data_IF_676111075845
#
_entry.id   IF_676111075845
#
_cell.length_a   1.000
_cell.length_b   1.000
_cell.length_c   1.000
_cell.angle_alpha   90.00
_cell.angle_beta   90.00
_cell.angle_gamma   90.00
#
_symmetry.space_group_name_H-M   'P 1'
#
loop_
_entity.id
_entity.type
_entity.pdbx_description
1 polymer ?
#
# COMPACT_ATOMS: atom_id res chain seq x y z
N UNK A 1 7.39 18.80 -0.77
CA UNK A 1 6.47 18.13 0.15
C UNK A 1 6.98 17.57 0.96
N UNK A 2 8.04 16.68 1.07
CA UNK A 2 9.07 15.60 1.94
C UNK A 2 9.08 16.43 3.15
N UNK A 3 9.93 17.73 3.41
CA UNK A 3 10.57 18.56 4.00
C UNK A 3 9.27 18.86 5.06
N UNK A 4 8.07 19.59 4.49
CA UNK A 4 7.21 19.79 5.31
C UNK A 4 6.49 19.24 6.21
N UNK A 5 6.16 17.60 5.42
CA UNK A 5 5.26 17.11 5.70
C UNK A 5 6.09 16.10 7.26
N UNK A 6 7.49 16.13 7.00
CA UNK A 6 8.62 16.00 8.42
C UNK A 6 8.50 16.63 9.53
N UNK A 7 8.38 18.37 9.37
CA UNK A 7 8.33 19.24 9.98
C UNK A 7 6.76 19.48 10.74
N UNK A 8 5.79 18.57 10.09
CA UNK A 8 4.35 18.77 10.64
C UNK A 8 4.23 17.23 11.79
N UNK A 9 5.32 16.41 11.27
CA UNK A 9 4.90 15.17 12.03
C UNK A 9 6.05 14.77 13.14
N UNK A 10 7.20 16.12 13.12
CA UNK A 10 8.50 15.87 13.92
C UNK A 10 9.11 14.74 14.15
N UNK A 11 8.90 14.36 15.14
CA UNK A 11 9.41 12.80 15.03
C UNK A 11 8.98 11.62 15.13
N UNK A 12 7.62 12.04 15.42
CA UNK A 12 6.79 10.98 15.52
C UNK A 12 5.93 10.58 14.03
N UNK A 13 5.93 9.33 14.69
CA UNK A 13 4.93 8.08 13.25
C UNK A 13 3.70 9.05 13.47
N UNK A 14 2.67 9.48 12.83
CA UNK A 14 1.63 9.80 12.68
C UNK A 14 0.54 8.64 12.58
N UNK A 15 0.56 7.10 12.63
CA UNK A 15 -0.13 6.17 12.29
C UNK A 15 0.15 5.38 13.88
N UNK A 16 1.32 5.63 14.67
CA UNK A 16 1.53 4.84 16.13
C UNK A 16 1.44 5.60 17.09
N UNK A 17 1.88 7.16 16.87
CA UNK A 17 2.14 7.53 17.84
C UNK A 17 4.00 7.93 18.11
N UNK A 18 4.52 7.29 18.18
CA UNK A 18 6.26 6.54 18.46
C UNK A 18 7.17 7.39 18.08
N UNK A 19 8.15 7.79 18.33
CA UNK A 19 9.15 8.84 17.81
C UNK A 19 9.89 7.85 17.36
N UNK A 20 10.77 8.23 15.81
CA UNK A 20 11.02 7.91 14.75
C UNK A 20 12.82 7.27 15.44
N UNK A 21 13.23 7.39 16.95
CA UNK A 21 14.11 6.81 17.55
C UNK A 21 15.32 6.20 16.30
N UNK A 22 15.89 7.44 15.60
CA UNK A 22 17.03 7.34 14.64
C UNK A 22 16.71 6.08 13.81
N UNK A 23 15.14 6.11 13.31
CA UNK A 23 14.68 5.35 11.89
C UNK A 23 14.60 6.37 10.59
N UNK A 24 14.96 6.08 9.46
CA UNK A 24 14.56 7.10 8.82
C UNK A 24 13.02 6.96 8.76
N UNK A 25 12.08 8.10 8.96
CA UNK A 25 10.88 7.85 8.37
C UNK A 25 10.78 7.61 6.48
N UNK A 26 9.87 6.95 6.40
CA UNK A 26 9.28 6.57 5.22
C UNK A 26 8.28 7.64 5.05
N UNK A 27 8.05 8.31 3.40
CA UNK A 27 7.04 8.98 3.35
C UNK A 27 5.82 8.44 2.61
N UNK A 28 4.96 8.04 2.67
CA UNK A 28 3.63 6.91 1.78
C UNK A 28 2.22 8.14 1.44
N UNK A 29 1.61 7.94 -0.03
CA UNK A 29 0.73 8.51 -0.23
C UNK A 29 -0.75 7.64 0.43
N UNK A 30 -1.34 8.83 0.77
CA UNK A 30 -2.89 7.92 1.88
C UNK A 30 -3.59 7.49 0.48
N UNK A 31 -3.24 8.29 -0.72
CA UNK A 31 -4.07 7.59 -1.75
C UNK A 31 -3.33 7.49 -2.71
N UNK A 32 -2.67 5.98 -3.33
CA UNK A 32 -1.75 5.66 -4.49
C UNK A 32 -2.30 6.35 -5.83
N UNK A 33 -0.57 6.99 -5.99
CA UNK A 33 -0.72 7.62 -7.28
C UNK A 33 -1.87 6.80 -8.76
N UNK A 34 -1.81 5.21 -8.77
CA UNK A 34 -2.29 4.73 -9.45
C UNK A 34 -3.98 4.86 -9.78
N UNK A 35 -4.51 5.45 -8.53
CA UNK A 35 -5.96 5.82 -8.14
C UNK A 35 -6.03 7.28 -8.79
N UNK A 36 -5.51 7.73 -9.09
CA UNK A 36 -5.22 9.22 -9.19
C UNK A 36 -5.02 10.05 -7.78
N UNK A 37 -4.25 9.91 -6.68
CA UNK A 37 -4.00 10.56 -5.60
C UNK A 37 -2.45 11.46 -6.05
N UNK A 38 -3.58 13.17 -5.99
CA UNK A 38 -2.54 14.10 -6.27
C UNK A 38 -1.34 13.81 -5.18
N UNK A 39 -0.31 14.63 -5.54
CA UNK A 39 0.45 14.88 -4.53
C UNK A 39 0.70 15.84 -3.97
N UNK A 40 -0.27 16.32 -3.17
CA UNK A 40 -0.70 17.55 -1.72
C UNK A 40 0.15 16.96 -0.78
N UNK A 41 -0.12 17.90 -0.08
CA UNK A 41 0.80 17.83 1.33
C UNK A 41 0.41 17.37 2.35
N UNK A 42 -1.24 17.05 1.90
CA UNK A 42 -2.46 16.33 2.74
C UNK A 42 -2.62 15.04 2.37
N UNK A 43 -1.99 14.53 1.24
CA UNK A 43 -1.76 13.51 0.81
C UNK A 43 -0.82 12.51 1.56
N UNK A 44 0.54 13.17 1.92
CA UNK A 44 1.30 12.61 2.50
C UNK A 44 1.49 12.64 3.72
N UNK A 45 1.78 11.03 4.21
CA UNK A 45 1.48 10.31 5.86
C UNK A 45 3.34 10.11 6.11
N UNK A 46 4.05 10.59 6.88
CA UNK A 46 5.39 10.22 7.71
C UNK A 46 4.81 9.04 8.23
N UNK A 47 5.47 7.77 8.11
CA UNK A 47 5.48 6.37 8.42
C UNK A 47 6.44 5.47 9.07
N UNK A 48 6.33 5.15 9.80
CA UNK A 48 7.53 4.17 10.25
C UNK A 48 8.00 2.75 9.63
N UNK A 49 8.71 2.94 8.94
CA UNK A 49 9.25 1.51 8.39
C UNK A 49 8.49 0.30 8.21
N UNK A 50 7.95 -0.28 9.82
CA UNK A 50 6.76 -0.90 10.35
C UNK A 50 5.60 -0.94 9.85
N UNK A 51 5.15 0.02 9.79
CA UNK A 51 3.64 1.05 9.85
C UNK A 51 3.13 0.51 8.86
N UNK A 52 4.40 1.69 7.53
CA UNK A 52 4.70 1.12 6.08
C UNK A 52 4.31 0.19 5.74
N UNK A 53 5.50 -0.95 6.00
CA UNK A 53 4.73 -2.26 5.58
C UNK A 53 3.85 -3.11 5.82
N UNK A 54 3.02 -2.66 7.01
CA UNK A 54 1.88 -3.30 7.32
C UNK A 54 1.01 -2.84 6.37
N UNK A 55 0.52 -1.15 6.32
CA UNK A 55 0.21 -0.58 5.40
C UNK A 55 -0.17 -0.97 4.15
N UNK A 56 0.50 -1.26 3.35
CA UNK A 56 1.57 -1.53 1.94
C UNK A 56 0.98 -3.05 1.93
N UNK A 57 1.22 -4.00 2.55
CA UNK A 57 0.94 -5.27 2.50
C UNK A 57 -0.35 -5.76 2.58
N UNK A 58 -1.16 -5.04 3.96
CA UNK A 58 -2.35 -5.36 3.86
C UNK A 58 -3.55 -4.73 2.85
N UNK A 59 -3.41 -2.88 2.99
CA UNK A 59 -4.08 -2.34 2.59
C UNK A 59 -4.09 -1.92 0.84
N UNK A 60 -2.72 -1.34 0.55
CA UNK A 60 -2.55 -1.24 -0.17
C UNK A 60 -2.04 -2.01 -1.87
N UNK A 61 -1.74 -2.85 -1.16
CA UNK A 61 -1.55 -4.32 -2.21
C UNK A 61 -2.81 -4.86 -3.06
N UNK A 62 -3.81 -4.67 -1.49
CA UNK A 62 -5.13 -5.56 -1.87
C UNK A 62 -5.67 -4.49 -2.83
N UNK A 63 -5.22 -3.12 -2.62
CA UNK A 63 -6.80 -2.45 -3.57
C UNK A 63 -6.23 -2.13 -5.09
N UNK A 64 -4.47 -2.17 -5.14
CA UNK A 64 -4.20 -1.90 -6.41
C UNK A 64 -4.14 -3.64 -7.45
N UNK A 65 -4.06 -4.76 -6.58
CA UNK A 65 -4.33 -5.74 -7.06
C UNK A 65 -5.83 -6.10 -7.79
N UNK A 66 -6.67 -5.59 -6.76
CA UNK A 66 -8.34 -5.15 -7.69
C UNK A 66 -8.65 -4.16 -8.37
N UNK A 67 -8.02 -3.33 -8.61
CA UNK A 67 -7.77 -2.54 -9.59
C UNK A 67 -7.19 -2.79 -10.93
N UNK A 68 -5.77 -3.78 -10.56
CA UNK A 68 -5.61 -4.11 -11.56
C UNK A 68 -6.07 -5.36 -12.56
N UNK A 69 -6.81 -5.97 -11.42
CA UNK A 69 -7.71 -7.10 -11.97
C UNK A 69 -9.06 -6.33 -12.43
N UNK A 70 -10.12 -5.22 -12.47
CA UNK A 70 -10.61 -4.93 -12.86
C UNK A 70 -10.42 -4.31 -13.98
N UNK A 71 -9.41 -3.71 -14.68
CA UNK A 71 -8.99 -2.83 -15.62
C UNK A 71 -8.29 -3.97 -16.63
N UNK A 72 -7.60 -5.27 -16.25
CA UNK A 72 -7.66 -6.64 -16.72
C UNK A 72 -8.85 -7.30 -17.42
N UNK A 73 -9.87 -7.00 -16.50
CA UNK A 73 -11.05 -7.27 -17.13
C UNK A 73 -11.91 -6.71 -17.86
N UNK A 74 -11.45 -5.26 -17.94
CA UNK A 74 -11.96 -4.32 -19.10
C UNK A 74 -11.61 -4.65 -20.43
N UNK A 75 -10.52 -4.96 -20.26
CA UNK A 75 -9.08 -5.11 -21.65
C UNK A 75 -9.81 -6.37 -22.48
N UNK A 76 -10.51 -6.83 -21.93
CA UNK A 76 -10.58 -8.02 -21.88
C UNK A 76 -9.28 -9.64 -22.02
N UNK A 77 -8.55 -9.06 -21.03
CA UNK A 77 -7.46 -9.68 -20.49
C UNK A 77 -7.77 -11.41 -19.91
N UNK A 78 -7.78 -12.30 -20.66
CA UNK A 78 -8.20 -13.65 -19.90
C UNK A 78 -6.86 -14.27 -19.34
N UNK A 79 -6.46 -15.02 -18.36
CA UNK A 79 -5.58 -15.99 -18.35
C UNK A 79 -5.12 -16.81 -19.28
N UNK A 80 -4.02 -17.00 -19.62
CA UNK A 80 -3.39 -18.67 -20.51
C UNK A 80 -3.75 -19.56 -19.91
N UNK A 81 -3.32 -19.77 -19.08
CA UNK A 81 -3.61 -20.98 -18.35
C UNK A 81 -4.62 -21.23 -16.97
N UNK A 82 -5.60 -21.89 -16.86
CA UNK A 82 -6.40 -21.70 -15.67
C UNK A 82 -5.98 -22.69 -14.91
N UNK A 83 -5.82 -22.46 -13.55
CA UNK A 83 -5.68 -22.65 -11.99
C UNK A 83 -5.38 -24.24 -11.99
N UNK A 84 -4.40 -24.63 -11.93
CA UNK A 84 -4.65 -26.07 -11.59
C UNK A 84 -5.33 -26.56 -10.51
N UNK A 85 -6.65 -27.22 -10.54
CA UNK A 85 -7.48 -27.75 -9.76
C UNK A 85 -7.12 -28.91 -8.48
N UNK A 86 -6.69 -27.90 -7.54
CA UNK A 86 -6.07 -28.89 -6.36
C UNK A 86 -7.26 -30.21 -5.93
N UNK A 87 -6.72 -31.33 -6.55
CA UNK A 87 -7.60 -32.46 -6.25
C UNK A 87 -7.48 -32.37 -4.71
N UNK A 88 -8.88 -32.06 -4.55
CA UNK A 88 -8.84 -32.14 -2.88
C UNK A 88 -8.66 -33.94 -2.22
N UNK A 89 -7.44 -33.75 -1.52
CA UNK A 89 -7.15 -35.71 -1.16
C UNK A 89 -8.07 -35.37 -0.29
N UNK A 90 -9.01 -36.49 -0.63
CA UNK A 90 -10.05 -37.08 0.38
C UNK A 90 -9.23 -37.91 1.43
N UNK A 91 -9.25 -37.49 2.86
CA UNK A 91 -9.09 -38.07 3.87
C UNK A 91 -9.27 -39.59 4.50
N UNK A 92 -8.47 -40.19 4.12
CA UNK A 92 -9.03 -41.81 3.72
C UNK A 92 -9.25 -42.31 5.34
#
# INVERSE_FOLDING_TARGET
MKKAAKARAGDNCEQCGLPFAGRRPEYDHILPDGLGGEPTLENCAVLCPSCYRIKTHTEDRLRMQKADNIAKKNDGLKRKFPWPKQRRAGCR
#
